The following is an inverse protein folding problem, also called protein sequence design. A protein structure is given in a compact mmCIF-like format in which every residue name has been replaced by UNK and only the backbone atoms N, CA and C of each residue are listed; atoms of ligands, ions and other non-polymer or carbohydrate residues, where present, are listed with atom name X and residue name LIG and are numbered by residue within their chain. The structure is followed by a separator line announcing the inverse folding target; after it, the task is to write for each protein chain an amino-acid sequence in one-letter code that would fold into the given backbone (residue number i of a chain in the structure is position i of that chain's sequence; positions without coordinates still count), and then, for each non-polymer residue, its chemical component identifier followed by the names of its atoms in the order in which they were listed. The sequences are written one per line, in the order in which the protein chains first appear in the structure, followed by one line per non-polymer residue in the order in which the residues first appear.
data_IF_396112933330
#
_entry.id   IF_396112933330
#
_cell.length_a   1.000
_cell.length_b   1.000
_cell.length_c   1.000
_cell.angle_alpha   90.00
_cell.angle_beta   90.00
_cell.angle_gamma   90.00
#
_symmetry.space_group_name_H-M   'P 1'
#
loop_
_entity.id
_entity.type
_entity.pdbx_description
1 polymer ?
#
# COMPACT_ATOMS: atom_id res chain seq x y z
N UNK A 1 40.13 1.80 0.79
CA UNK A 1 39.34 0.33 0.43
C UNK A 1 37.75 0.27 0.24
N UNK A 2 37.18 -0.11 -0.72
CA UNK A 2 35.86 -0.37 -0.92
C UNK A 2 35.10 -0.83 0.05
N UNK A 3 34.29 -0.62 1.09
CA UNK A 3 33.53 -1.20 1.87
C UNK A 3 32.67 -2.48 1.33
N UNK A 4 32.90 -4.10 2.49
CA UNK A 4 32.65 -5.31 1.22
C UNK A 4 31.15 -5.42 1.91
N UNK A 5 30.38 -5.65 1.17
CA UNK A 5 29.07 -6.16 1.23
C UNK A 5 28.97 -7.37 2.19
N UNK A 6 27.97 -7.15 3.33
CA UNK A 6 27.72 -8.05 4.58
C UNK A 6 27.15 -9.45 3.56
N UNK A 7 26.01 -9.49 2.79
CA UNK A 7 25.50 -10.29 2.31
C UNK A 7 26.05 -10.52 1.33
N UNK A 8 25.44 -11.68 0.39
CA UNK A 8 25.81 -12.09 -1.28
C UNK A 8 25.22 -11.54 -1.88
N UNK A 9 25.19 -12.27 -3.10
CA UNK A 9 24.50 -11.20 -4.27
C UNK A 9 23.06 -11.49 -4.18
N UNK A 10 22.50 -10.15 -4.27
CA UNK A 10 20.78 -9.48 -4.24
C UNK A 10 20.05 -10.82 -5.27
N UNK A 11 20.56 -11.34 -6.19
CA UNK A 11 19.42 -12.45 -6.87
C UNK A 11 19.76 -13.96 -5.95
N UNK A 12 20.13 -14.11 -5.52
CA UNK A 12 20.79 -15.09 -4.61
C UNK A 12 19.20 -14.83 -3.35
N UNK A 13 19.01 -13.56 -2.65
CA UNK A 13 17.94 -13.48 -2.25
C UNK A 13 16.69 -13.34 -2.01
N UNK A 14 16.35 -12.87 -3.83
CA UNK A 14 15.08 -12.82 -4.62
C UNK A 14 14.65 -14.40 -4.87
N UNK A 15 15.48 -15.35 -5.26
CA UNK A 15 15.51 -16.52 -4.93
C UNK A 15 14.73 -17.75 -4.14
N UNK A 16 15.91 -17.15 -2.81
CA UNK A 16 15.01 -17.59 -1.49
C UNK A 16 14.13 -16.87 -1.13
N UNK A 17 13.81 -15.49 -1.44
CA UNK A 17 12.34 -14.70 -1.01
C UNK A 17 11.06 -15.59 -1.61
N UNK A 18 11.43 -16.01 -2.95
CA UNK A 18 10.28 -17.14 -3.95
C UNK A 18 10.31 -18.34 -3.26
N UNK A 19 11.19 -19.06 -2.67
CA UNK A 19 10.99 -20.27 -2.12
C UNK A 19 10.32 -20.20 -0.48
N UNK A 20 10.89 -18.81 0.11
CA UNK A 20 10.28 -18.63 1.45
C UNK A 20 8.66 -18.36 1.56
N UNK A 21 8.26 -17.66 0.22
CA UNK A 21 7.03 -17.83 0.17
C UNK A 21 6.18 -18.78 -0.31
N UNK A 22 6.94 -19.72 -1.22
CA UNK A 22 6.01 -20.96 -1.22
C UNK A 22 5.94 -21.47 -0.45
N UNK A 23 6.75 -22.07 0.97
CA UNK A 23 6.74 -22.16 2.23
C UNK A 23 5.62 -21.93 3.42
N UNK A 24 5.74 -21.08 3.18
CA UNK A 24 4.33 -19.92 4.02
C UNK A 24 2.77 -20.12 3.24
N UNK A 25 2.91 -20.71 1.93
CA UNK A 25 1.99 -20.61 1.11
C UNK A 25 0.99 -19.37 0.89
N UNK A 26 2.29 -18.50 0.47
CA UNK A 26 1.83 -17.23 -0.18
C UNK A 26 1.81 -17.31 -1.29
N UNK A 27 0.53 -16.81 -2.08
CA UNK A 27 0.53 -16.54 -3.76
C UNK A 27 0.78 -15.08 -4.32
N UNK A 28 0.58 -13.98 -3.74
CA UNK A 28 0.26 -13.13 -3.60
C UNK A 28 1.24 -12.23 -3.18
N UNK A 29 2.50 -11.92 -3.49
CA UNK A 29 3.55 -10.72 -2.74
C UNK A 29 4.18 -10.27 -4.05
N UNK A 30 4.74 -9.39 -3.18
CA UNK A 30 5.64 -7.96 -4.16
C UNK A 30 6.81 -7.55 -3.08
N UNK A 31 7.49 -7.02 -4.03
CA UNK A 31 9.18 -6.44 -3.10
C UNK A 31 9.59 -5.30 -4.13
N UNK A 32 10.16 -4.84 -3.07
CA UNK A 32 11.71 -3.53 -3.76
C UNK A 32 13.05 -3.82 -3.04
N UNK A 33 13.91 -3.59 -3.35
CA UNK A 33 14.98 -2.59 -2.95
C UNK A 33 15.52 -1.94 -3.69
N UNK A 34 16.18 -0.88 -2.76
CA UNK A 34 16.72 0.34 -3.72
C UNK A 34 18.05 0.51 -2.98
N UNK A 35 19.16 1.97 -2.99
CA UNK A 35 20.33 2.07 -2.16
C UNK A 35 20.31 2.13 -0.70
N UNK A 36 18.91 2.17 -0.35
CA UNK A 36 19.05 2.87 1.02
C UNK A 36 17.92 1.96 1.90
N UNK A 37 17.19 1.19 0.64
CA UNK A 37 15.71 0.02 2.10
C UNK A 37 15.72 -0.76 1.23
N UNK A 38 14.48 -1.55 1.69
CA UNK A 38 13.66 -2.64 1.17
C UNK A 38 12.40 -2.73 1.74
N UNK A 39 11.53 -3.57 1.34
CA UNK A 39 10.23 -3.96 2.01
C UNK A 39 9.78 -4.87 0.94
N UNK A 40 9.00 -5.88 1.70
CA UNK A 40 8.22 -7.11 1.35
C UNK A 40 7.46 -7.24 1.36
N UNK A 41 6.00 -7.29 1.11
CA UNK A 41 4.65 -7.22 0.92
C UNK A 41 4.14 -8.42 0.48
N UNK A 42 3.16 -8.81 1.32
CA UNK A 42 2.35 -10.14 1.04
C UNK A 42 0.98 -10.65 1.37
N UNK A 43 -0.34 -11.00 0.87
CA UNK A 43 -1.31 -11.41 1.57
C UNK A 43 -1.51 -12.38 1.85
N UNK A 44 -1.87 -12.56 3.25
CA UNK A 44 -2.30 -13.88 3.83
C UNK A 44 -3.34 -13.55 4.63
N UNK A 45 -4.63 -14.72 4.60
CA UNK A 45 -5.48 -14.96 5.08
C UNK A 45 -6.79 -14.05 4.47
N UNK A 46 -6.16 -12.90 3.58
CA UNK A 46 -7.14 -11.83 2.86
C UNK A 46 -6.61 -10.54 3.56
N UNK A 47 -5.49 -10.47 4.14
CA UNK A 47 -5.02 -9.16 5.30
C UNK A 47 -3.43 -9.17 4.45
N UNK A 48 -3.30 -7.90 4.36
CA UNK A 48 -1.73 -7.25 3.94
C UNK A 48 -0.81 -7.24 5.03
N UNK A 49 0.31 -7.51 4.55
CA UNK A 49 1.42 -7.63 5.53
C UNK A 49 2.57 -6.84 4.38
N UNK A 50 3.68 -6.24 5.64
CA UNK A 50 4.51 -5.24 4.89
C UNK A 50 5.78 -5.54 6.01
N UNK A 51 7.28 -5.89 5.86
CA UNK A 51 7.96 -5.84 6.29
C UNK A 51 8.93 -5.25 5.39
N UNK A 52 9.63 -3.91 6.39
CA UNK A 52 10.16 -3.03 5.96
C UNK A 52 11.55 -2.79 6.76
N UNK A 53 12.58 -2.94 5.54
CA UNK A 53 14.48 -2.42 6.70
C UNK A 53 14.56 -1.97 6.29
N UNK A 54 15.90 -0.56 6.22
CA UNK A 54 16.33 0.49 5.77
C UNK A 54 17.74 0.40 6.82
N UNK A 55 18.61 1.05 6.31
CA UNK A 55 20.45 1.46 6.94
C UNK A 55 20.19 2.48 7.88
N UNK A 56 19.20 3.40 7.87
CA UNK A 56 18.48 4.14 8.79
C UNK A 56 17.83 3.51 10.09
N UNK A 57 16.88 2.58 9.54
CA UNK A 57 16.51 1.21 10.64
C UNK A 57 17.40 0.65 11.51
N UNK A 58 18.39 0.25 11.29
CA UNK A 58 19.09 -0.27 11.28
C UNK A 58 20.36 0.21 11.99
N UNK A 59 20.77 1.37 11.47
CA UNK A 59 21.74 2.20 12.53
C UNK A 59 20.90 2.77 13.55
N UNK A 60 19.69 2.87 13.88
CA UNK A 60 18.94 3.41 15.58
C UNK A 60 18.95 2.30 16.36
N UNK A 61 19.61 1.15 15.87
CA UNK A 61 19.12 -0.25 16.56
C UNK A 61 20.58 -0.52 16.88
N UNK A 62 22.03 0.65 16.43
CA UNK A 62 23.16 -0.40 16.55
C UNK A 62 23.81 -1.63 15.33
N UNK A 63 22.66 -1.36 14.38
CA UNK A 63 23.53 -2.56 13.27
C UNK A 63 23.60 -1.49 12.36
N UNK A 64 25.23 -2.32 11.45
CA UNK A 64 25.62 -1.53 10.56
C UNK A 64 25.81 -1.85 9.05
N UNK A 65 24.46 -1.70 8.40
CA UNK A 65 24.64 -2.24 6.86
C UNK A 65 24.21 -1.06 6.43
N UNK A 66 25.29 -1.13 4.68
CA UNK A 66 25.66 0.00 3.97
C UNK A 66 24.85 -0.20 2.67
N UNK A 67 24.04 -1.25 2.72
CA UNK A 67 23.05 -1.01 1.21
C UNK A 67 21.37 -1.72 1.30
N UNK A 68 20.92 -0.84 0.60
CA UNK A 68 19.17 -1.77 0.86
C UNK A 68 19.62 -3.13 0.29
N UNK A 69 20.65 -3.61 -0.53
CA UNK A 69 20.54 -4.66 -0.65
C UNK A 69 21.03 -5.77 0.11
N UNK A 70 21.71 -5.35 1.57
CA UNK A 70 21.65 -6.05 3.06
C UNK A 70 20.76 -5.85 3.80
N UNK A 71 19.67 -4.92 3.89
CA UNK A 71 18.65 -4.89 4.39
C UNK A 71 17.19 -5.88 3.50
N UNK A 72 17.64 -6.01 2.46
CA UNK A 72 16.58 -6.99 1.88
C UNK A 72 16.72 -8.58 2.27
N UNK A 73 18.70 -8.72 2.11
CA UNK A 73 18.88 -9.81 2.51
C UNK A 73 18.39 -10.42 3.82
N UNK A 74 18.39 -9.42 5.05
CA UNK A 74 18.13 -9.36 6.48
C UNK A 74 16.86 -9.65 6.57
N UNK A 75 15.28 -9.07 5.73
CA UNK A 75 14.19 -9.08 5.89
C UNK A 75 13.55 -10.67 5.10
N UNK A 76 14.82 -11.01 3.85
CA UNK A 76 14.37 -12.46 3.50
C UNK A 76 14.68 -13.13 4.33
N UNK A 77 15.78 -13.25 5.41
CA UNK A 77 16.21 -14.49 6.05
C UNK A 77 15.39 -14.49 7.43
N UNK A 78 15.00 -13.27 8.04
CA UNK A 78 13.57 -12.84 8.90
C UNK A 78 12.88 -13.58 8.64
N UNK A 79 12.02 -13.85 7.39
CA UNK A 79 10.76 -14.49 6.83
C UNK A 79 11.11 -15.88 6.93
N UNK A 80 12.30 -16.07 6.14
CA UNK A 80 13.20 -17.75 6.15
C UNK A 80 13.00 -18.36 7.74
N UNK A 81 13.12 -17.84 8.73
CA UNK A 81 13.47 -18.01 10.08
C UNK A 81 11.55 -18.11 10.49
N UNK A 82 10.59 -17.05 10.10
CA UNK A 82 9.29 -17.59 10.11
C UNK A 82 8.74 -18.56 9.48
N UNK A 83 8.84 -18.78 8.55
CA UNK A 83 9.11 -20.26 7.42
C UNK A 83 9.42 -21.47 8.57
N UNK A 84 10.64 -21.58 9.18
CA UNK A 84 11.40 -22.71 9.49
C UNK A 84 10.35 -22.92 10.99
N UNK A 85 9.96 -22.08 11.40
CA UNK A 85 8.91 -21.53 13.04
C UNK A 85 7.18 -22.60 12.16
N UNK A 86 7.23 -22.11 11.04
CA UNK A 86 5.88 -22.27 11.29
C UNK A 86 5.65 -24.44 10.58
N UNK A 87 6.66 -24.21 10.08
CA UNK A 87 6.86 -25.78 9.71
C UNK A 87 7.61 -26.85 10.91
N UNK A 88 8.06 -26.66 12.16
CA UNK A 88 7.90 -26.89 12.69
C UNK A 88 7.33 -26.79 14.04
N UNK A 89 6.05 -26.40 13.87
CA UNK A 89 4.61 -26.48 14.97
C UNK A 89 5.00 -25.25 16.03
N UNK A 90 5.97 -25.11 15.86
CA UNK A 90 5.95 -23.94 17.06
C UNK A 90 5.24 -22.81 17.30
N UNK A 91 4.19 -22.26 16.45
CA UNK A 91 2.99 -21.65 15.95
C UNK A 91 2.96 -21.45 14.46
N UNK A 92 1.62 -20.87 14.53
CA UNK A 92 1.07 -20.55 13.03
C UNK A 92 1.58 -18.93 12.51
N UNK A 93 1.50 -19.01 11.18
CA UNK A 93 2.16 -17.48 11.13
C UNK A 93 1.15 -16.60 11.30
N UNK A 94 -0.16 -16.78 11.38
CA UNK A 94 -1.31 -15.87 12.02
C UNK A 94 -0.70 -15.87 13.48
N UNK A 95 -0.18 -15.96 14.38
CA UNK A 95 0.10 -15.40 15.83
C UNK A 95 1.23 -14.51 15.86
N UNK A 96 2.33 -14.44 14.78
CA UNK A 96 3.58 -13.46 14.32
C UNK A 96 2.64 -12.19 13.53
N UNK A 97 2.18 -12.67 13.08
CA UNK A 97 1.61 -11.48 12.12
C UNK A 97 0.68 -10.74 11.96
N UNK A 98 0.13 -11.12 13.49
CA UNK A 98 -1.23 -10.17 13.94
C UNK A 98 -0.81 -9.05 14.34
N UNK A 99 0.52 -8.33 14.97
CA UNK A 99 0.86 -7.15 15.33
C UNK A 99 1.26 -6.68 14.01
N UNK A 100 1.26 -7.01 12.97
CA UNK A 100 1.93 -6.76 11.47
C UNK A 100 1.12 -6.35 10.70
N UNK A 101 0.11 -6.08 10.77
CA UNK A 101 -1.05 -5.93 9.45
C UNK A 101 -0.76 -4.66 9.13
N UNK A 102 -0.27 -4.42 7.92
CA UNK A 102 -0.11 -3.32 6.94
C UNK A 102 -1.44 -2.81 6.66
N UNK A 103 -1.74 -1.15 7.27
CA UNK A 103 -3.41 -0.72 6.58
C UNK A 103 -2.69 -0.33 5.29
N UNK A 104 -3.72 -1.11 3.88
CA UNK A 104 -3.49 -0.68 2.91
C UNK A 104 -3.46 1.10 2.81
N UNK A 105 -2.99 1.93 1.78
CA UNK A 105 -3.02 3.29 2.23
C UNK A 105 -4.41 3.95 1.96
N UNK A 106 -4.41 4.97 2.55
CA UNK A 106 -5.35 5.57 2.53
C UNK A 106 -5.90 5.71 1.22
N UNK A 107 -7.43 5.66 0.88
CA UNK A 107 -8.15 5.71 -0.34
C UNK A 107 -8.24 7.23 -0.30
N UNK A 108 -7.00 8.18 -1.07
CA UNK A 108 -7.45 10.20 -1.35
C UNK A 108 -8.32 9.72 -1.84
N UNK A 109 -9.80 10.36 -1.45
CA UNK A 109 -10.72 10.78 -2.10
C UNK A 109 -10.81 12.01 -2.88
N UNK A 110 -10.58 11.71 -4.38
CA UNK A 110 -10.20 12.96 -4.66
C UNK A 110 -11.12 14.40 -4.54
N UNK A 111 -10.37 15.67 -4.48
CA UNK A 111 -11.15 16.68 -4.63
C UNK A 111 -12.54 16.93 -5.01
N UNK A 112 -12.83 16.73 -6.07
CA UNK A 112 -14.19 16.86 -6.75
C UNK A 112 -15.01 16.25 -6.35
N UNK A 113 -14.91 14.75 -5.46
CA UNK A 113 -15.52 14.33 -4.87
C UNK A 113 -15.99 14.93 -3.36
N UNK A 114 -15.00 14.67 -2.82
CA UNK A 114 -15.40 15.22 -1.68
C UNK A 114 -15.54 17.10 -1.61
N UNK A 115 -15.95 18.01 -2.93
CA UNK A 115 -16.79 18.82 -3.00
C UNK A 115 -18.05 18.25 -2.97
N UNK A 116 -18.38 17.31 -4.08
CA UNK A 116 -20.03 16.87 -4.07
C UNK A 116 -20.05 16.11 -2.38
N UNK A 117 -19.50 16.25 -1.99
CA UNK A 117 -19.93 15.84 -0.06
C UNK A 117 -19.73 14.19 -0.20
N UNK A 118 -18.86 13.82 -0.86
CA UNK A 118 -18.54 12.24 -0.51
C UNK A 118 -17.09 12.18 0.51
N UNK A 119 -17.34 11.24 1.16
CA UNK A 119 -16.41 10.82 2.24
C UNK A 119 -15.45 9.76 1.93
N UNK A 120 -16.01 8.97 0.50
CA UNK A 120 -15.42 7.28 0.01
C UNK A 120 -15.32 7.71 -1.44
N UNK A 121 -14.59 7.06 -1.82
CA UNK A 121 -14.99 7.23 -3.47
C UNK A 121 -16.24 6.24 -3.69
N UNK A 122 -17.39 7.53 -4.39
CA UNK A 122 -18.59 6.33 -4.82
C UNK A 122 -18.52 5.26 -5.46
N UNK A 123 -19.67 4.24 -5.34
CA UNK A 123 -19.67 3.20 -6.04
C UNK A 123 -19.73 3.27 -7.64
N UNK A 124 -20.44 4.35 -8.04
CA UNK A 124 -20.45 4.65 -9.17
C UNK A 124 -20.86 5.70 -10.38
N UNK A 125 -20.89 6.17 -11.28
CA UNK A 125 -21.53 7.10 -12.15
C UNK A 125 -23.12 7.72 -11.68
N UNK A 126 -23.65 6.78 -11.17
CA UNK A 126 -25.23 7.00 -10.99
C UNK A 126 -25.48 7.90 -9.86
N UNK A 127 -24.43 7.43 -8.51
CA UNK A 127 -24.60 8.12 -7.57
C UNK A 127 -24.09 9.43 -7.69
N UNK A 128 -23.17 9.75 -8.26
CA UNK A 128 -22.77 10.87 -8.64
C UNK A 128 -23.72 12.07 -9.22
N UNK A 129 -24.60 11.13 -10.12
CA UNK A 129 -25.99 11.78 -10.84
C UNK A 129 -26.83 11.93 -9.76
N UNK A 130 -26.86 11.58 -9.44
CA UNK A 130 -28.09 11.57 -8.23
C UNK A 130 -27.73 12.83 -6.98
N UNK A 131 -26.17 12.89 -6.97
CA UNK A 131 -25.72 13.86 -5.96
C UNK A 131 -25.64 15.26 -6.54
N UNK A 132 -25.40 14.92 -8.00
CA UNK A 132 -25.33 16.49 -8.26
C UNK A 132 -26.61 16.96 -8.67
N UNK A 133 -27.70 16.09 -8.48
CA UNK A 133 -29.06 16.80 -8.52
C UNK A 133 -29.67 17.09 -7.63
N UNK A 134 -29.26 16.70 -6.52
CA UNK A 134 -29.64 17.17 -5.05
C UNK A 134 -29.11 18.78 -4.86
N UNK A 135 -27.50 18.55 -5.54
CA UNK A 135 -26.76 20.02 -4.97
C UNK A 135 -27.10 21.12 -6.22
N UNK A 136 -27.21 20.74 -7.35
CA UNK A 136 -28.04 21.35 -8.26
C UNK A 136 -29.28 22.47 -7.79
N UNK A 137 -29.58 22.03 -7.21
CA UNK A 137 -30.95 22.22 -6.60
C UNK A 137 -31.03 23.52 -5.65
N UNK A 138 -29.73 23.78 -5.45
CA UNK A 138 -29.14 24.64 -4.13
C UNK A 138 -28.43 25.67 -4.13
N UNK A 139 -27.41 25.09 -5.34
CA UNK A 139 -26.50 25.92 -5.72
C UNK A 139 -26.68 26.65 -6.55
N UNK A 140 -27.72 26.21 -7.65
CA UNK A 140 -28.02 27.00 -8.97
C UNK A 140 -28.25 28.22 -8.85
N UNK A 141 -27.98 29.32 -9.41
CA UNK A 141 -28.13 31.02 -9.56
C UNK A 141 -29.31 31.44 -9.06
N UNK A 142 -30.50 30.73 -10.38
CA UNK A 142 -32.05 30.57 -10.09
C UNK A 142 -32.50 30.57 -8.80
N UNK A 143 -32.04 29.36 -8.22
CA UNK A 143 -32.39 28.81 -6.73
C UNK A 143 -32.17 29.55 -5.64
N UNK A 144 -31.01 30.87 -5.72
CA UNK A 144 -30.46 32.00 -4.95
C UNK A 144 -28.73 31.43 -4.35
N UNK A 145 -28.37 30.45 -5.13
CA UNK A 145 -27.10 29.91 -5.37
C UNK A 145 -25.87 31.24 -5.99
N UNK A 146 -25.21 30.69 -5.68
CA UNK A 146 -23.67 31.63 -6.42
C UNK A 146 -23.34 30.84 -7.83
N UNK A 147 -23.17 31.44 -8.75
CA UNK A 147 -22.45 30.92 -9.93
C UNK A 147 -21.20 30.66 -10.25
N UNK A 148 -20.56 30.83 -9.61
CA UNK A 148 -19.26 30.37 -9.15
C UNK A 148 -19.17 29.19 -8.81
N UNK A 149 -20.17 28.85 -7.67
CA UNK A 149 -20.00 27.62 -7.03
C UNK A 149 -20.94 26.68 -7.95
N UNK A 150 -21.97 26.58 -8.16
CA UNK A 150 -22.32 25.79 -9.42
C UNK A 150 -21.38 25.53 -10.49
N UNK A 151 -20.31 26.91 -11.48
CA UNK A 151 -19.46 26.63 -12.06
C UNK A 151 -18.94 25.09 -11.68
N UNK A 152 -18.11 25.32 -10.28
CA UNK A 152 -17.62 24.28 -9.65
C UNK A 152 -18.08 22.96 -9.35
N UNK A 153 -19.53 22.87 -9.65
CA UNK A 153 -20.16 22.05 -9.19
C UNK A 153 -20.25 21.20 -10.82
N UNK A 154 -20.69 21.72 -11.89
CA UNK A 154 -20.58 21.20 -13.20
C UNK A 154 -19.05 20.31 -13.34
N UNK A 155 -18.47 21.41 -13.29
CA UNK A 155 -16.76 20.75 -13.19
C UNK A 155 -16.33 19.34 -12.44
N UNK A 156 -17.05 19.44 -11.28
CA UNK A 156 -16.53 18.26 -10.40
C UNK A 156 -17.58 16.95 -10.66
N UNK A 157 -18.42 17.05 -11.78
CA UNK A 157 -19.61 15.79 -11.93
C UNK A 157 -18.45 15.30 -13.09
N UNK A 158 -18.26 16.44 -14.29
CA UNK A 158 -17.71 16.20 -15.26
C UNK A 158 -15.80 15.83 -14.90
N UNK A 159 -15.45 15.65 -13.91
CA UNK A 159 -14.18 14.83 -13.87
C UNK A 159 -14.69 13.51 -13.46
N UNK A 160 -15.95 13.57 -12.20
CA UNK A 160 -16.16 12.46 -11.19
C UNK A 160 -16.56 11.35 -12.70
N UNK A 161 -17.28 11.89 -13.61
CA UNK A 161 -17.57 10.70 -14.86
C UNK A 161 -16.70 10.56 -15.61
N UNK A 162 -15.45 11.10 -15.91
CA UNK A 162 -14.34 10.65 -16.48
C UNK A 162 -13.14 9.86 -15.46
N UNK A 163 -13.55 10.26 -14.21
CA UNK A 163 -12.67 9.13 -13.49
C UNK A 163 -12.96 7.54 -13.32
N UNK A 164 -14.54 7.97 -13.45
CA UNK A 164 -15.16 5.77 -14.47
C UNK A 164 -15.19 5.91 -15.45
N UNK A 165 -14.63 6.60 -16.00
CA UNK A 165 -14.86 6.06 -17.57
C UNK A 165 -13.17 5.38 -18.03
N UNK A 166 -12.53 5.97 -17.20
CA UNK A 166 -11.16 5.41 -17.24
C UNK A 166 -10.20 4.36 -15.63
N UNK A 167 -11.69 3.63 -15.36
CA UNK A 167 -11.23 2.50 -14.33
C UNK A 167 -11.64 1.37 -14.95
#
# INVERSE_FOLDING_TARGET
MGAKKQYGAADNYEQKLSRVMERLEIKDYNYNFDRFGCWVEFRYKGELYRFDHSIEKARTRGVEIRYGSDAFAQVVLALEDLARMVERGIYELSTWVAGMKYLPPPVEVPTFFRFMGFEQIPSGAVEVKERYRQLAKTMHPDAGGNDEDFKKLVAAEKAAEKFFENK
#
